data_IF_226261517369
#
_entry.id   IF_226261517369
#
_cell.length_a   1.000
_cell.length_b   1.000
_cell.length_c   1.000
_cell.angle_alpha   90.00
_cell.angle_beta   90.00
_cell.angle_gamma   90.00
#
_symmetry.space_group_name_H-M   'P 1'
#
loop_
_entity.id
_entity.type
_entity.pdbx_description
1 polymer ?
#
# COMPACT_ATOMS: atom_id res chain seq x y z
N UNK A 1 -4.11 -5.53 -32.96
CA UNK A 1 -2.75 -5.80 -31.75
C UNK A 1 -3.76 -5.32 -30.56
N UNK A 2 -3.33 -6.68 -29.47
CA UNK A 2 -4.10 -6.64 -28.26
C UNK A 2 -3.19 -5.43 -27.38
N UNK A 3 -4.22 -4.62 -26.96
CA UNK A 3 -3.80 -3.63 -25.81
C UNK A 3 -3.13 -3.83 -24.85
N UNK A 4 -1.65 -3.59 -24.54
CA UNK A 4 -1.30 -3.78 -23.30
C UNK A 4 -1.80 -3.56 -22.01
N UNK A 5 -2.41 -4.44 -21.13
CA UNK A 5 -2.93 -4.27 -19.72
C UNK A 5 -2.54 -3.06 -19.14
N UNK A 6 -3.75 -1.87 -19.23
CA UNK A 6 -3.09 -0.65 -18.03
C UNK A 6 -3.13 -1.46 -16.34
N UNK A 7 -2.56 -0.82 -15.25
CA UNK A 7 -2.71 -1.22 -14.57
C UNK A 7 -3.96 -1.00 -13.71
N UNK A 8 -4.84 -0.27 -14.22
CA UNK A 8 -6.04 0.00 -14.19
C UNK A 8 -6.93 -1.17 -14.11
N UNK A 9 -6.46 -1.76 -15.21
CA UNK A 9 -7.51 -3.22 -16.01
C UNK A 9 -6.98 -4.23 -15.22
N UNK A 10 -5.72 -3.94 -14.81
CA UNK A 10 -5.12 -5.37 -13.94
C UNK A 10 -6.13 -5.22 -11.97
N UNK A 11 -5.83 -3.85 -12.17
CA UNK A 11 -6.40 -3.88 -10.79
C UNK A 11 -8.12 -3.91 -10.24
N UNK A 12 -8.76 -3.97 -11.52
CA UNK A 12 -9.92 -4.05 -11.41
C UNK A 12 -10.60 -4.93 -11.53
N UNK A 13 -9.89 -6.07 -13.04
CA UNK A 13 -10.10 -7.22 -12.90
C UNK A 13 -9.56 -8.56 -11.80
N UNK A 14 -8.89 -8.10 -10.86
CA UNK A 14 -8.25 -8.99 -10.02
C UNK A 14 -8.58 -8.76 -8.59
N UNK A 15 -8.55 -7.25 -7.98
CA UNK A 15 -8.60 -6.60 -7.00
C UNK A 15 -9.99 -6.54 -6.50
N UNK A 16 -10.92 -5.33 -7.26
CA UNK A 16 -11.95 -4.94 -6.98
C UNK A 16 -12.81 -5.28 -7.71
N UNK A 17 -12.96 -6.28 -8.35
CA UNK A 17 -14.27 -7.29 -8.55
C UNK A 17 -15.47 -7.63 -8.02
N UNK A 18 -14.39 -7.65 -6.49
CA UNK A 18 -15.07 -8.57 -5.98
C UNK A 18 -15.86 -7.62 -4.63
N UNK A 19 -15.96 -6.18 -4.72
CA UNK A 19 -16.01 -5.18 -3.94
C UNK A 19 -15.73 -5.13 -2.26
N UNK A 20 -14.70 -5.82 -1.98
CA UNK A 20 -13.83 -6.38 -0.93
C UNK A 20 -13.39 -5.02 -0.19
N UNK A 21 -12.46 -4.06 -0.84
CA UNK A 21 -11.55 -3.56 -1.02
C UNK A 21 -12.03 -1.91 -1.04
N UNK A 22 -11.94 -0.92 0.37
CA UNK A 22 -12.06 0.32 0.06
C UNK A 22 -11.44 1.16 -0.56
N UNK A 23 -9.94 0.75 -0.39
CA UNK A 23 -8.65 1.64 -1.22
C UNK A 23 -7.63 0.00 -1.89
N UNK A 24 -7.12 0.90 -2.80
CA UNK A 24 -5.55 0.16 -3.11
C UNK A 24 -4.48 1.31 -3.83
N UNK A 25 -3.59 0.55 -3.59
CA UNK A 25 -2.54 1.88 -3.44
C UNK A 25 -1.42 0.85 -3.91
N UNK A 26 -0.85 0.90 -5.38
CA UNK A 26 -0.08 0.24 -6.03
C UNK A 26 1.43 0.98 -5.76
N UNK A 27 2.77 0.58 -5.15
CA UNK A 27 3.91 1.28 -4.93
C UNK A 27 5.01 0.41 -5.60
N UNK A 28 5.88 1.69 -6.30
CA UNK A 28 7.02 1.09 -7.05
C UNK A 28 7.88 0.71 -6.17
N UNK A 29 9.03 0.00 -6.26
CA UNK A 29 10.00 -0.73 -5.35
C UNK A 29 10.70 0.79 -4.49
N UNK A 30 11.10 1.93 -5.49
CA UNK A 30 11.29 3.28 -5.08
C UNK A 30 10.42 4.20 -3.96
N UNK A 31 9.10 3.89 -4.37
CA UNK A 31 7.97 4.42 -3.28
C UNK A 31 7.16 5.31 -3.80
N UNK A 32 7.23 5.11 -5.26
CA UNK A 32 5.94 5.92 -5.92
C UNK A 32 5.00 5.52 -6.20
N UNK A 33 4.28 6.04 -5.84
CA UNK A 33 2.16 5.79 -6.86
C UNK A 33 2.54 5.36 -7.88
N UNK A 34 1.94 4.35 -8.76
CA UNK A 34 1.71 3.49 -9.52
C UNK A 34 0.57 3.57 -9.92
N UNK A 35 -0.13 3.27 -9.12
CA UNK A 35 -1.72 3.22 -9.09
C UNK A 35 -2.27 3.27 -8.14
N UNK A 36 -3.51 4.45 -7.84
CA UNK A 36 -4.41 4.40 -6.68
C UNK A 36 -5.57 4.47 -7.10
N UNK A 37 -6.93 3.80 -5.54
CA UNK A 37 -8.01 3.80 -5.85
C UNK A 37 -8.87 4.01 -4.58
N UNK A 38 -9.73 4.31 -4.47
CA UNK A 38 -10.67 4.78 -3.40
C UNK A 38 -10.43 5.52 -2.21
N UNK A 39 -10.15 5.37 -1.06
CA UNK A 39 -9.49 5.98 0.27
C UNK A 39 -7.92 6.07 -0.36
N UNK A 40 -7.27 5.38 -1.08
CA UNK A 40 -6.05 5.66 -0.72
C UNK A 40 -5.63 6.44 -1.93
N UNK A 41 -6.26 7.46 -2.64
CA UNK A 41 -5.90 8.29 -3.33
C UNK A 41 -5.04 9.74 -3.37
N UNK A 42 -5.27 9.61 -1.76
CA UNK A 42 -4.04 11.07 -1.76
C UNK A 42 -3.30 10.91 -1.01
N UNK A 43 -2.06 9.77 -0.83
CA UNK A 43 -1.41 9.29 -0.02
C UNK A 43 0.24 10.47 -0.14
N UNK A 44 0.83 10.94 1.18
CA UNK A 44 1.98 11.79 0.99
C UNK A 44 2.90 10.48 0.94
N UNK A 45 4.52 10.83 0.50
CA UNK A 45 5.76 11.04 0.03
C UNK A 45 6.23 10.27 1.87
N UNK A 46 5.38 10.94 2.68
CA UNK A 46 6.05 10.63 4.22
C UNK A 46 4.72 9.20 4.11
N UNK A 47 4.15 8.96 3.82
CA UNK A 47 2.94 8.14 4.25
C UNK A 47 3.29 6.87 3.32
N UNK A 48 3.31 6.78 2.09
CA UNK A 48 4.21 5.77 1.03
C UNK A 48 5.75 5.37 1.21
N UNK A 49 6.70 6.31 2.03
CA UNK A 49 7.81 5.93 2.56
C UNK A 49 8.05 4.83 3.92
N UNK A 50 6.51 5.10 4.92
CA UNK A 50 6.95 3.98 5.92
C UNK A 50 6.59 2.33 5.43
N UNK A 51 5.23 2.40 4.07
CA UNK A 51 5.48 1.10 3.84
C UNK A 51 6.31 0.41 3.06
N UNK A 52 7.51 1.25 2.33
CA UNK A 52 8.60 0.66 2.33
C UNK A 52 9.48 0.24 3.01
N UNK A 53 9.38 1.34 4.19
CA UNK A 53 10.40 0.64 5.17
C UNK A 53 10.17 -0.25 5.51
N UNK A 54 8.75 -1.08 5.73
CA UNK A 54 8.30 -2.47 6.43
C UNK A 54 8.88 -3.79 5.32
N UNK A 55 9.21 -3.30 4.43
CA UNK A 55 9.84 -4.22 3.47
C UNK A 55 11.19 -4.11 3.31
N UNK A 56 11.81 -3.09 3.33
CA UNK A 56 13.04 -2.92 3.28
C UNK A 56 14.07 -3.08 3.91
N UNK A 57 13.46 -3.60 5.43
CA UNK A 57 14.42 -4.15 6.94
C UNK A 57 14.96 -5.61 6.72
N UNK A 58 16.18 -5.32 6.89
CA UNK A 58 16.87 -6.48 7.11
C UNK A 58 17.06 -7.43 8.13
N UNK A 59 16.63 -6.71 8.95
CA UNK A 59 17.36 -7.00 10.80
C UNK A 59 15.63 -7.44 11.45
N UNK A 60 15.42 -8.78 11.62
CA UNK A 60 14.42 -9.14 12.46
C UNK A 60 14.05 -9.13 13.55
N UNK A 61 14.76 -7.39 13.92
CA UNK A 61 14.35 -6.67 15.20
C UNK A 61 13.92 -5.70 14.63
N UNK A 62 14.44 -4.97 13.72
CA UNK A 62 13.50 -3.85 12.97
C UNK A 62 12.69 -3.71 12.42
N UNK A 63 12.31 -4.81 11.54
CA UNK A 63 10.96 -5.61 11.18
C UNK A 63 9.80 -5.67 12.64
N UNK A 64 10.54 -6.51 13.63
CA UNK A 64 9.48 -6.68 14.80
C UNK A 64 8.68 -4.88 14.89
N UNK A 65 9.61 -4.11 15.14
CA UNK A 65 9.41 -3.04 15.76
C UNK A 65 8.60 -2.28 15.14
N UNK A 66 8.66 -2.24 14.07
CA UNK A 66 7.97 -1.50 12.63
C UNK A 66 6.33 -2.49 12.30
N UNK A 67 6.33 -3.53 12.75
CA UNK A 67 5.29 -4.63 13.25
C UNK A 67 4.35 -3.81 14.47
N UNK A 68 5.01 -3.66 15.24
CA UNK A 68 4.15 -2.79 16.44
C UNK A 68 3.86 -1.75 16.36
N UNK A 69 5.05 -0.70 15.49
CA UNK A 69 4.89 0.78 15.70
C UNK A 69 3.39 0.84 14.17
N UNK A 70 3.78 -0.09 13.47
CA UNK A 70 2.87 -0.37 12.21
C UNK A 70 3.16 1.21 11.75
N UNK A 71 2.12 1.96 10.80
CA UNK A 71 1.71 3.20 9.55
C UNK A 71 0.55 3.94 9.93
N UNK A 72 0.78 5.55 9.79
CA UNK A 72 -0.33 6.21 10.04
C UNK A 72 -0.58 6.70 8.50
N UNK A 73 -1.99 6.87 8.09
CA UNK A 73 -2.41 7.45 7.51
C UNK A 73 -3.59 8.25 7.38
N UNK A 74 -3.65 9.24 6.52
CA UNK A 74 -4.31 10.46 6.48
C UNK A 74 -5.40 10.64 5.78
N UNK A 75 -6.42 10.20 5.98
CA UNK A 75 -7.44 10.15 4.57
C UNK A 75 -8.36 11.89 4.57
N UNK A 76 -8.88 11.46 3.24
CA UNK A 76 -9.29 13.32 2.98
C UNK A 76 -10.48 13.32 3.96
N UNK A 77 -10.03 14.97 4.45
CA UNK A 77 -11.35 15.12 5.38
C UNK A 77 -11.31 14.36 6.96
N UNK A 78 -10.50 13.22 6.96
CA UNK A 78 -10.25 12.43 8.62
C UNK A 78 -9.05 13.03 8.88
N UNK A 79 -9.29 12.49 10.76
CA UNK A 79 -8.26 12.57 11.59
C UNK A 79 -7.09 11.75 11.07
N UNK A 80 -5.87 11.58 11.32
CA UNK A 80 -4.80 10.57 10.69
C UNK A 80 -4.89 9.62 11.92
N UNK A 81 -5.05 8.19 11.12
CA UNK A 81 -5.64 6.71 11.78
C UNK A 81 -3.95 6.25 11.87
N UNK A 82 -3.91 5.56 13.14
CA UNK A 82 -2.94 4.53 13.12
C UNK A 82 -2.78 2.86 12.75
N UNK A 83 -2.57 2.44 12.08
CA UNK A 83 -2.67 1.16 11.35
C UNK A 83 -1.61 0.10 12.02
N UNK A 84 -2.35 -0.84 12.09
CA UNK A 84 -1.21 -1.59 12.67
C UNK A 84 -0.77 -3.13 11.71
N UNK A 85 0.33 -3.23 11.11
CA UNK A 85 0.69 -4.68 10.02
C UNK A 85 0.43 -6.68 11.26
N UNK A 86 -0.42 -6.87 10.57
CA UNK A 86 -0.77 -8.22 11.29
C UNK A 86 0.21 -8.72 10.88
N UNK A 87 0.54 -8.77 9.14
CA UNK A 87 0.97 -9.70 8.13
C UNK A 87 1.70 -9.01 7.36
N UNK A 88 2.81 -10.21 7.14
CA UNK A 88 3.53 -9.37 6.21
C UNK A 88 3.96 -10.35 5.05
N UNK A 89 3.55 -10.40 4.05
CA UNK A 89 3.78 -11.55 2.67
C UNK A 89 4.57 -11.12 1.77
N UNK A 90 5.63 -11.57 1.43
CA UNK A 90 6.33 -11.39 -0.31
C UNK A 90 5.49 -12.11 -1.39
N UNK A 91 5.53 -11.70 -2.08
CA UNK A 91 5.52 -12.64 -3.70
C UNK A 91 6.59 -12.94 -4.02
N UNK A 92 6.66 -14.18 -4.10
CA UNK A 92 7.84 -15.33 -4.85
C UNK A 92 7.54 -15.14 -6.36
#
# INVERSE_FOLDING_TARGET
MASVPSWDDFVEENLLHSNLFCGVCLLSQLGDIVYTFGQLTNLSEGETRQFLRAFQMTSQKAEQKIMEEGFTLTFLGEKQTQFKIYSKTFCR
#
